data_IF_586836003961
#
_entry.id   IF_586836003961
#
_cell.length_a   1.000
_cell.length_b   1.000
_cell.length_c   1.000
_cell.angle_alpha   90.00
_cell.angle_beta   90.00
_cell.angle_gamma   90.00
#
_symmetry.space_group_name_H-M   'P 1'
#
loop_
_entity.id
_entity.type
_entity.pdbx_description
1 polymer ?
#
# COMPACT_ATOMS: atom_id res chain seq x y z
N UNK A 1 -31.90 54.15 19.32
CA UNK A 1 -33.11 52.52 18.52
C UNK A 1 -31.62 51.68 18.02
N UNK A 2 -30.94 51.30 19.43
CA UNK A 2 -29.62 50.45 19.28
C UNK A 2 -29.54 48.90 19.13
N UNK A 3 -30.37 47.97 19.44
CA UNK A 3 -31.05 46.96 20.46
C UNK A 3 -31.36 46.26 18.76
N UNK A 4 -31.96 46.67 17.80
CA UNK A 4 -32.33 45.70 16.24
C UNK A 4 -30.81 45.38 15.96
N UNK A 5 -30.32 45.50 15.34
CA UNK A 5 -28.78 45.62 14.37
C UNK A 5 -27.79 44.74 15.61
N UNK A 6 -27.39 44.59 16.53
CA UNK A 6 -26.96 43.55 17.20
C UNK A 6 -27.56 41.88 16.68
N UNK A 7 -28.63 41.93 16.83
CA UNK A 7 -29.22 40.52 16.99
C UNK A 7 -28.52 39.59 15.38
N UNK A 8 -28.86 40.31 14.12
CA UNK A 8 -28.39 40.62 12.52
C UNK A 8 -27.53 40.23 12.85
N UNK A 9 -26.47 41.01 13.36
CA UNK A 9 -24.66 40.69 12.98
C UNK A 9 -24.42 39.06 13.10
N UNK A 10 -24.75 38.69 14.58
CA UNK A 10 -24.59 37.22 15.30
C UNK A 10 -25.06 36.06 14.79
N UNK A 11 -26.16 35.98 13.89
CA UNK A 11 -26.92 34.69 13.49
C UNK A 11 -26.40 34.36 12.08
N UNK A 12 -25.49 35.53 11.63
CA UNK A 12 -24.68 35.13 10.10
C UNK A 12 -23.85 34.43 10.11
N UNK A 13 -22.85 34.17 11.32
CA UNK A 13 -21.54 33.52 11.83
C UNK A 13 -21.73 32.24 11.61
N UNK A 14 -22.56 31.46 12.11
CA UNK A 14 -22.54 29.97 12.43
C UNK A 14 -23.05 28.87 11.21
N UNK A 15 -22.69 29.43 9.96
CA UNK A 15 -23.92 28.88 9.19
C UNK A 15 -22.33 28.22 8.04
N UNK A 16 -21.60 28.77 8.13
CA UNK A 16 -20.19 28.58 6.88
C UNK A 16 -18.72 27.64 7.69
N UNK A 17 -19.08 27.07 8.87
CA UNK A 17 -18.27 26.17 9.40
C UNK A 17 -18.75 24.51 9.09
N UNK A 18 -19.21 24.35 7.97
CA UNK A 18 -19.72 23.26 8.15
C UNK A 18 -19.14 22.65 6.44
N UNK A 19 -18.74 22.75 5.52
CA UNK A 19 -18.94 22.65 4.47
C UNK A 19 -17.25 22.89 3.44
N UNK A 20 -16.69 22.96 3.99
CA UNK A 20 -15.32 23.48 3.21
C UNK A 20 -14.59 21.98 4.09
N UNK A 21 -14.84 20.81 4.10
CA UNK A 21 -13.15 19.62 3.92
C UNK A 21 -12.82 19.92 2.49
N UNK A 22 -11.82 19.88 2.14
CA UNK A 22 -10.87 20.01 0.44
C UNK A 22 -10.56 18.38 0.55
N UNK A 23 -11.60 17.98 -0.01
CA UNK A 23 -11.37 16.34 -0.48
C UNK A 23 -10.31 16.56 -1.22
N UNK A 24 -8.94 16.75 -0.73
CA UNK A 24 -7.90 16.65 -1.92
C UNK A 24 -7.92 14.88 -2.55
N UNK A 25 -8.23 14.71 -3.93
CA UNK A 25 -8.44 14.11 -4.61
C UNK A 25 -7.10 13.81 -4.75
N UNK A 26 -7.19 11.76 -4.64
CA UNK A 26 -5.29 11.20 -4.04
C UNK A 26 -4.77 10.97 -5.41
N UNK A 27 -5.02 11.85 -6.26
CA UNK A 27 -3.92 11.74 -7.70
C UNK A 27 -2.57 11.76 -7.68
N UNK A 28 -1.66 11.78 -6.43
CA UNK A 28 0.09 11.37 -6.53
C UNK A 28 -0.09 10.40 -6.24
N UNK A 29 -0.93 9.38 -5.24
CA UNK A 29 -0.81 8.18 -4.99
C UNK A 29 -1.11 7.16 -6.57
N UNK A 30 -2.24 7.10 -7.58
CA UNK A 30 -1.84 7.17 -8.84
C UNK A 30 -1.15 7.11 -9.37
N UNK A 31 -0.44 8.53 -9.43
CA UNK A 31 0.99 8.55 -10.39
C UNK A 31 2.22 7.55 -10.12
N UNK A 32 2.38 7.52 -8.83
CA UNK A 32 3.33 6.33 -7.51
C UNK A 32 3.04 4.90 -8.44
N UNK A 33 1.79 4.24 -8.31
CA UNK A 33 1.52 3.22 -8.42
C UNK A 33 1.79 2.92 -9.84
N UNK A 34 1.71 3.76 -11.20
CA UNK A 34 1.56 3.47 -12.30
C UNK A 34 2.94 3.47 -12.45
N UNK A 35 4.08 4.10 -11.70
CA UNK A 35 5.75 4.18 -11.99
C UNK A 35 6.83 2.81 -12.28
N UNK A 36 6.84 2.90 -12.86
CA UNK A 36 7.93 1.70 -13.91
C UNK A 36 9.29 1.59 -12.91
N UNK A 37 9.63 0.85 -12.27
CA UNK A 37 11.19 0.79 -11.69
C UNK A 37 12.41 0.06 -12.70
N UNK A 38 13.30 0.34 -12.37
CA UNK A 38 14.39 -0.82 -12.90
C UNK A 38 14.46 -2.50 -12.60
N UNK A 39 13.84 -3.69 -13.75
CA UNK A 39 13.73 -5.03 -13.14
C UNK A 39 14.55 -5.49 -12.31
N UNK A 40 15.79 -5.13 -11.89
CA UNK A 40 17.03 -5.59 -11.01
C UNK A 40 16.45 -5.13 -9.52
N UNK A 41 15.91 -4.25 -9.37
CA UNK A 41 15.41 -3.63 -8.29
C UNK A 41 14.72 -4.79 -7.58
N UNK A 42 13.99 -4.79 -8.42
CA UNK A 42 12.29 -5.40 -8.04
C UNK A 42 12.36 -6.94 -7.39
N UNK A 43 13.71 -7.39 -8.96
CA UNK A 43 14.02 -8.69 -8.22
C UNK A 43 14.94 -8.56 -7.11
N UNK A 44 15.93 -7.77 -6.45
CA UNK A 44 16.38 -7.52 -5.51
C UNK A 44 15.57 -7.54 -4.47
N UNK A 45 14.36 -6.56 -4.21
CA UNK A 45 13.65 -6.40 -3.12
C UNK A 45 13.30 -7.80 -2.88
N UNK A 46 12.41 -8.34 -3.58
CA UNK A 46 11.74 -9.99 -3.96
C UNK A 46 12.45 -10.96 -2.92
N UNK A 47 13.98 -10.87 -3.40
CA UNK A 47 15.00 -11.22 -2.66
C UNK A 47 15.09 -11.19 -1.24
N UNK A 48 15.06 -9.67 -0.66
CA UNK A 48 15.08 -9.58 0.09
C UNK A 48 14.50 -9.37 1.14
N UNK A 49 13.08 -9.42 1.01
CA UNK A 49 11.55 -9.62 1.28
C UNK A 49 11.29 -11.21 1.42
N UNK A 50 11.97 -12.09 0.64
CA UNK A 50 11.90 -13.62 0.62
C UNK A 50 12.95 -14.31 1.84
N UNK A 51 13.58 -13.42 2.38
CA UNK A 51 14.98 -13.97 2.99
C UNK A 51 14.62 -13.20 4.24
N UNK A 52 13.91 -12.01 4.31
CA UNK A 52 13.71 -11.38 5.36
C UNK A 52 12.55 -12.21 6.81
N UNK A 53 10.88 -12.42 5.63
CA UNK A 53 10.17 -13.27 5.87
C UNK A 53 10.55 -14.56 6.80
N UNK A 54 11.92 -15.65 5.68
CA UNK A 54 11.76 -16.97 6.66
C UNK A 54 13.09 -17.01 7.69
N UNK A 55 13.90 -15.47 7.26
CA UNK A 55 14.59 -15.34 9.07
C UNK A 55 14.46 -14.60 10.44
N UNK A 56 13.12 -13.78 9.79
CA UNK A 56 12.25 -13.41 11.13
C UNK A 56 11.22 -14.04 11.85
N UNK A 57 10.25 -14.60 10.94
CA UNK A 57 9.25 -15.39 11.23
C UNK A 57 9.73 -16.55 11.98
N UNK A 58 9.07 -16.89 12.96
CA UNK A 58 9.35 -17.73 14.13
C UNK A 58 9.35 -19.69 13.23
N UNK A 59 8.21 -19.55 12.50
CA UNK A 59 7.83 -20.94 12.05
C UNK A 59 7.10 -20.78 10.51
N UNK A 60 8.33 -20.02 9.43
CA UNK A 60 7.76 -19.71 8.35
C UNK A 60 7.30 -20.39 6.91
N UNK A 61 7.64 -21.90 7.95
CA UNK A 61 6.83 -23.02 7.23
C UNK A 61 5.69 -23.61 8.01
N UNK A 62 5.03 -22.89 8.43
CA UNK A 62 4.00 -24.53 9.43
C UNK A 62 3.04 -24.53 8.35
N UNK A 63 2.66 -23.59 7.52
CA UNK A 63 1.59 -23.59 6.78
C UNK A 63 2.15 -24.08 5.20
N UNK A 64 3.17 -23.99 4.76
CA UNK A 64 3.75 -24.40 3.72
C UNK A 64 5.00 -24.67 3.40
N UNK A 65 6.02 -26.06 2.37
CA UNK A 65 6.72 -26.49 2.44
C UNK A 65 7.90 -24.85 2.28
N UNK A 66 8.92 -25.56 2.69
CA UNK A 66 10.12 -24.37 2.16
C UNK A 66 10.46 -24.58 0.76
N UNK A 67 10.56 -25.81 -0.18
CA UNK A 67 10.69 -25.80 -1.63
C UNK A 67 9.68 -25.06 -2.22
N UNK A 68 8.35 -25.39 -1.85
CA UNK A 68 6.73 -24.63 -2.40
C UNK A 68 6.96 -22.75 -2.08
N UNK A 69 7.52 -22.54 -1.03
CA UNK A 69 7.16 -21.13 -0.63
C UNK A 69 8.99 -20.85 -1.88
N UNK A 70 9.60 -21.10 -2.00
CA UNK A 70 10.47 -20.66 -2.68
C UNK A 70 10.47 -21.37 -4.20
N UNK A 71 9.65 -22.13 -4.29
CA UNK A 71 9.22 -22.35 -6.16
C UNK A 71 8.04 -20.93 -5.90
N UNK A 72 7.27 -21.09 -4.92
CA UNK A 72 6.32 -19.52 -5.62
C UNK A 72 7.08 -18.49 -5.91
N UNK A 73 8.56 -17.90 -4.59
CA UNK A 73 9.10 -16.86 -4.93
C UNK A 73 10.02 -16.91 -6.12
N UNK A 74 10.54 -17.83 -6.74
CA UNK A 74 10.85 -18.05 -8.17
C UNK A 74 9.90 -17.85 -9.07
N UNK A 75 8.71 -18.40 -9.09
CA UNK A 75 7.54 -18.35 -9.98
C UNK A 75 6.76 -16.63 -10.05
N UNK A 76 7.48 -16.11 -8.92
CA UNK A 76 7.06 -14.69 -8.98
C UNK A 76 8.22 -13.79 -9.75
N UNK A 77 9.08 -14.25 -9.31
CA UNK A 77 10.50 -13.42 -9.94
C UNK A 77 10.66 -13.58 -11.73
N UNK A 78 10.11 -14.77 -12.24
CA UNK A 78 9.85 -15.08 -13.48
C UNK A 78 8.98 -13.44 -13.98
N UNK A 79 7.29 -13.31 -13.52
CA UNK A 79 6.25 -12.61 -13.87
C UNK A 79 6.99 -10.99 -13.88
N UNK A 80 8.25 -10.60 -13.20
CA UNK A 80 8.64 -8.92 -13.18
C UNK A 80 9.31 -8.98 -14.79
N UNK A 81 8.67 -8.08 -15.02
CA UNK A 81 9.39 -7.52 -16.77
C UNK A 81 9.92 -5.91 -16.04
N UNK A 82 10.29 -5.40 -17.36
CA UNK A 82 11.24 -4.04 -17.57
C UNK A 82 9.83 -3.45 -17.73
N UNK A 83 8.30 -3.61 -17.79
CA UNK A 83 7.15 -2.96 -17.80
C UNK A 83 6.49 -2.94 -16.43
N UNK A 84 7.04 -3.64 -16.14
CA UNK A 84 6.21 -4.42 -14.75
C UNK A 84 6.46 -2.66 -13.86
N UNK A 85 5.29 -2.53 -13.47
CA UNK A 85 4.41 -0.64 -12.98
C UNK A 85 4.98 -1.26 -10.85
N UNK A 86 4.83 -0.15 -10.47
CA UNK A 86 5.22 -0.24 -8.91
C UNK A 86 4.00 -1.00 -8.16
N UNK A 87 2.85 -0.43 -8.71
CA UNK A 87 1.46 -1.43 -8.56
C UNK A 87 1.27 -3.17 -8.28
N UNK A 88 1.80 -3.37 -9.62
CA UNK A 88 2.19 -4.70 -10.25
C UNK A 88 2.62 -5.55 -9.39
N UNK A 89 4.11 -4.66 -8.90
CA UNK A 89 5.36 -4.93 -8.02
C UNK A 89 4.46 -5.33 -6.79
N UNK A 90 3.59 -4.55 -5.97
CA UNK A 90 3.11 -4.72 -4.85
C UNK A 90 1.81 -5.77 -4.88
N UNK A 91 1.47 -6.67 -6.09
CA UNK A 91 0.50 -7.63 -6.07
C UNK A 91 1.27 -8.70 -5.88
N UNK A 92 2.31 -8.72 -6.30
CA UNK A 92 3.76 -10.06 -6.93
C UNK A 92 4.54 -10.05 -5.38
N UNK A 93 4.61 -8.81 -4.64
CA UNK A 93 5.25 -8.81 -3.15
C UNK A 93 3.73 -9.41 -2.38
N UNK A 94 2.69 -9.25 -2.08
CA UNK A 94 1.42 -9.62 -1.71
C UNK A 94 1.23 -10.73 -1.75
N UNK A 95 1.45 -11.52 -2.29
CA UNK A 95 1.42 -12.60 -2.72
C UNK A 95 2.76 -13.85 -2.60
N UNK A 96 3.43 -13.31 -2.16
CA UNK A 96 4.47 -14.41 -1.48
C UNK A 96 4.16 -14.03 0.01
N UNK A 97 3.86 -12.89 0.59
CA UNK A 97 3.76 -12.72 2.29
C UNK A 97 2.75 -13.73 2.49
N UNK A 98 1.31 -13.70 1.24
CA UNK A 98 0.38 -13.97 1.67
C UNK A 98 0.74 -15.61 1.48
N UNK A 99 1.26 -16.45 0.85
CA UNK A 99 1.87 -17.75 0.61
C UNK A 99 1.94 -18.27 1.87
N UNK A 100 3.00 -17.42 2.74
CA UNK A 100 3.14 -17.86 4.58
C UNK A 100 1.58 -18.58 5.02
N UNK A 101 0.72 -18.46 4.62
CA UNK A 101 -0.44 -18.28 4.99
C UNK A 101 -0.62 -18.08 6.71
N UNK A 102 0.58 -17.25 7.48
CA UNK A 102 0.40 -16.71 8.84
C UNK A 102 -0.32 -15.26 9.07
N UNK A 103 -1.83 -15.32 9.55
CA UNK A 103 -2.28 -14.19 9.46
C UNK A 103 -1.60 -12.90 10.22
N UNK A 104 -0.78 -12.89 10.51
CA UNK A 104 0.15 -11.82 11.62
C UNK A 104 1.58 -11.56 10.57
N UNK A 105 1.34 -11.94 9.39
CA UNK A 105 2.55 -11.57 8.23
C UNK A 105 1.74 -10.61 7.46
N UNK A 106 2.29 -9.24 7.27
CA UNK A 106 2.16 -8.17 6.42
C UNK A 106 3.21 -7.66 5.79
#
# INVERSE_FOLDING_TARGET
MNTIVNIVSVTVFLFVATFICPAQSDDTQNEKFSTVFPRQAYLHDIDELAKNLTDTHPQPYEFISKERYWRNVEAKKELITDSTTYGEFIWHASSIIASIGCGHTS
#
